data_IF_186939884904
#
_entry.id   IF_186939884904
#
_cell.length_a   1.000
_cell.length_b   1.000
_cell.length_c   1.000
_cell.angle_alpha   90.00
_cell.angle_beta   90.00
_cell.angle_gamma   90.00
#
_symmetry.space_group_name_H-M   'P 1'
#
loop_
_entity.id
_entity.type
_entity.pdbx_description
1 polymer ?
#
# COMPACT_ATOMS: atom_id res chain seq x y z
N UNK A 1 39.17 9.62 -3.91
CA UNK A 1 38.21 9.16 -2.37
C UNK A 1 37.39 8.91 -2.35
N UNK A 2 37.22 7.19 -2.24
CA UNK A 2 36.32 6.39 -2.08
C UNK A 2 35.50 6.77 -0.96
N UNK A 3 34.09 7.59 -0.82
CA UNK A 3 33.19 7.90 0.42
C UNK A 3 32.78 6.98 0.80
N UNK A 4 33.31 6.67 2.00
CA UNK A 4 32.88 5.61 2.67
C UNK A 4 30.89 5.43 3.12
N UNK A 5 30.58 4.27 2.97
CA UNK A 5 28.81 4.75 2.91
C UNK A 5 28.38 5.37 5.09
N UNK A 6 27.50 6.15 5.05
CA UNK A 6 27.45 6.93 5.96
C UNK A 6 26.80 5.41 7.21
N UNK A 7 28.21 4.96 7.84
CA UNK A 7 27.87 4.05 8.77
C UNK A 7 27.03 4.78 10.18
N UNK A 8 25.59 5.11 10.13
CA UNK A 8 25.40 5.64 11.33
C UNK A 8 25.12 3.48 12.03
N UNK A 9 25.61 4.45 13.43
CA UNK A 9 25.98 3.12 14.20
C UNK A 9 24.75 3.23 15.02
N UNK A 10 24.02 3.66 14.83
CA UNK A 10 22.50 3.33 15.84
C UNK A 10 21.37 2.62 14.62
N UNK A 11 20.54 1.49 15.76
CA UNK A 11 19.65 1.15 15.16
C UNK A 11 18.71 2.30 14.54
N UNK A 12 18.22 1.17 13.19
CA UNK A 12 16.86 2.31 12.17
C UNK A 12 15.56 2.30 13.38
N UNK A 13 14.68 3.82 13.06
CA UNK A 13 13.92 3.67 13.67
C UNK A 13 12.93 2.85 12.23
N UNK A 14 12.98 3.13 11.24
CA UNK A 14 12.02 2.72 10.14
C UNK A 14 12.52 1.75 9.05
N UNK A 15 12.11 0.55 9.26
CA UNK A 15 12.38 -0.33 8.55
C UNK A 15 11.95 -0.10 7.09
N UNK A 16 11.90 0.03 5.94
CA UNK A 16 10.93 0.40 4.71
C UNK A 16 11.31 -1.30 4.04
N UNK A 17 9.87 -1.68 3.56
CA UNK A 17 9.89 -3.04 3.17
C UNK A 17 9.37 -2.93 1.29
N UNK A 18 9.58 -3.11 0.80
CA UNK A 18 9.58 -3.21 -0.56
C UNK A 18 9.43 -4.61 -1.35
N UNK A 19 8.64 -5.13 -1.97
CA UNK A 19 8.25 -6.46 -2.42
C UNK A 19 8.14 -5.84 -4.09
N UNK A 20 9.12 -6.84 -4.79
CA UNK A 20 9.09 -6.58 -6.35
C UNK A 20 9.03 -7.84 -6.94
N UNK A 21 8.56 -7.74 -8.04
CA UNK A 21 8.49 -8.95 -9.17
C UNK A 21 8.57 -8.78 -10.58
N UNK A 22 9.35 -8.64 -11.44
CA UNK A 22 9.49 -8.12 -12.67
C UNK A 22 9.14 -6.66 -12.51
N UNK A 23 8.97 -5.73 -11.94
CA UNK A 23 9.19 -4.26 -11.97
C UNK A 23 10.28 -3.48 -11.59
N UNK A 24 11.76 -3.76 -12.34
CA UNK A 24 12.60 -2.95 -11.91
C UNK A 24 12.67 -1.40 -12.35
N UNK A 25 11.36 -0.73 -13.20
CA UNK A 25 11.52 0.30 -13.81
C UNK A 25 11.05 1.16 -12.66
N UNK A 26 9.24 0.97 -12.61
CA UNK A 26 8.57 1.85 -11.09
C UNK A 26 9.63 1.68 -9.72
N UNK A 27 10.06 0.44 -9.70
CA UNK A 27 11.08 0.46 -8.28
C UNK A 27 12.33 1.91 -8.40
N UNK A 28 12.74 1.90 -9.48
CA UNK A 28 13.90 2.86 -10.00
C UNK A 28 13.13 4.37 -9.34
N UNK A 29 11.63 4.45 -9.73
CA UNK A 29 11.25 6.00 -8.55
C UNK A 29 11.34 5.98 -7.38
N UNK A 30 10.81 4.68 -7.12
CA UNK A 30 10.28 4.69 -5.56
C UNK A 30 11.43 4.82 -4.51
N UNK A 31 12.72 3.90 -4.87
CA UNK A 31 14.19 4.31 -4.00
C UNK A 31 14.87 5.36 -4.24
N UNK A 32 14.49 5.90 -5.47
CA UNK A 32 14.97 7.80 -5.54
C UNK A 32 14.68 8.60 -4.58
N UNK A 33 13.12 8.08 -4.33
CA UNK A 33 12.05 8.71 -3.70
C UNK A 33 12.72 8.65 -1.97
N UNK A 34 13.37 7.73 -1.29
CA UNK A 34 14.07 7.86 -0.41
C UNK A 34 15.15 8.37 -0.34
N UNK A 35 15.88 8.22 -1.23
CA UNK A 35 16.97 9.55 -0.88
C UNK A 35 17.25 10.84 -1.43
N UNK A 36 15.83 11.17 -1.61
CA UNK A 36 15.07 12.84 -1.37
C UNK A 36 14.75 12.72 -0.19
N UNK A 37 14.82 12.65 0.44
CA UNK A 37 13.57 12.27 1.75
C UNK A 37 15.06 13.83 2.81
N UNK A 38 13.29 15.02 3.21
CA UNK A 38 14.36 16.09 4.03
C UNK A 38 14.14 15.61 5.28
N UNK A 39 15.53 15.95 6.55
CA UNK A 39 15.43 15.21 7.75
C UNK A 39 14.99 14.06 8.00
N UNK A 40 15.09 12.77 7.19
CA UNK A 40 14.61 11.48 7.26
C UNK A 40 15.29 11.34 8.76
N UNK A 41 14.13 10.07 9.71
CA UNK A 41 15.03 9.55 10.63
C UNK A 41 15.88 8.83 10.38
N UNK A 42 16.17 8.12 11.71
CA UNK A 42 17.34 6.91 10.83
C UNK A 42 16.37 5.52 10.25
N UNK A 43 16.97 5.12 8.85
CA UNK A 43 15.75 4.30 8.71
C UNK A 43 16.97 3.49 7.82
N UNK A 44 16.04 2.03 7.00
CA UNK A 44 16.62 1.25 6.41
C UNK A 44 15.83 0.44 5.12
N UNK A 45 16.80 0.51 4.68
CA UNK A 45 15.25 0.04 2.98
C UNK A 45 15.53 -1.49 2.45
N UNK A 46 14.66 -2.58 2.66
CA UNK A 46 14.76 -3.70 2.62
C UNK A 46 14.09 -4.06 1.36
N UNK A 47 14.89 -4.42 0.59
CA UNK A 47 13.88 -4.94 -1.27
C UNK A 47 14.07 -6.31 -1.20
N UNK A 48 12.72 -7.09 -1.45
CA UNK A 48 12.38 -8.62 -1.70
C UNK A 48 12.22 -8.18 -2.98
N UNK A 49 13.40 -9.38 -3.60
CA UNK A 49 12.75 -9.55 -5.04
C UNK A 49 12.27 -11.10 -4.73
N UNK A 50 10.81 -11.15 -5.68
CA UNK A 50 9.82 -12.49 -5.29
C UNK A 50 10.03 -13.23 -6.91
N UNK A 51 11.51 -13.91 -7.11
CA UNK A 51 11.68 -14.38 -7.64
C UNK A 51 11.62 -14.19 -9.12
N UNK A 52 11.62 -12.58 -9.17
CA UNK A 52 11.56 -12.24 -11.06
C UNK A 52 12.59 -12.77 -11.80
N UNK A 53 11.55 -13.02 -13.36
CA UNK A 53 13.14 -13.59 -14.34
C UNK A 53 13.78 -13.21 -14.32
N UNK A 54 14.58 -11.99 -14.27
CA UNK A 54 15.94 -11.45 -14.46
C UNK A 54 15.97 -10.56 -12.72
N UNK A 55 17.46 -10.77 -12.07
CA UNK A 55 18.03 -10.46 -11.02
C UNK A 55 17.55 -8.84 -11.22
N UNK A 56 18.06 -8.49 -9.98
CA UNK A 56 17.67 -7.03 -9.46
C UNK A 56 19.04 -6.46 -10.70
N UNK A 57 18.94 -5.08 -11.44
CA UNK A 57 20.00 -4.53 -12.32
C UNK A 57 20.91 -4.37 -11.07
N UNK A 58 22.38 -4.17 -11.44
CA UNK A 58 23.51 -3.72 -10.59
C UNK A 58 23.12 -2.66 -9.84
N UNK A 59 22.60 -1.40 -10.92
CA UNK A 59 22.43 0.20 -10.48
C UNK A 59 21.47 -0.05 -9.18
N UNK A 60 20.65 -1.02 -9.27
CA UNK A 60 19.74 -1.08 -7.73
C UNK A 60 20.49 -1.16 -6.48
N UNK A 61 21.67 -2.14 -6.99
CA UNK A 61 22.91 -1.80 -5.53
C UNK A 61 23.53 -0.34 -5.35
N UNK A 62 23.92 0.40 -6.18
CA UNK A 62 24.27 1.81 -5.63
C UNK A 62 23.52 2.60 -4.95
N UNK A 63 22.29 2.37 -4.58
CA UNK A 63 21.34 2.84 -3.96
C UNK A 63 22.32 2.85 -2.40
N UNK A 64 22.74 1.77 -1.90
CA UNK A 64 23.26 1.88 -0.84
C UNK A 64 24.32 2.88 -0.65
N UNK A 65 25.13 3.52 -1.13
CA UNK A 65 25.30 4.60 -1.61
C UNK A 65 24.99 5.76 -0.42
N UNK A 66 23.63 5.35 -0.51
CA UNK A 66 22.57 6.79 0.16
C UNK A 66 21.96 6.77 0.95
N UNK A 67 21.72 5.44 1.52
CA UNK A 67 20.84 4.95 2.40
C UNK A 67 21.16 3.60 2.77
N UNK A 68 21.05 2.44 3.82
CA UNK A 68 21.55 1.11 3.94
C UNK A 68 20.03 0.39 3.32
N UNK A 69 20.46 -0.51 2.44
CA UNK A 69 19.69 -1.09 1.43
C UNK A 69 20.25 -2.48 1.29
N UNK A 70 19.19 -3.55 1.60
CA UNK A 70 19.33 -5.11 2.04
C UNK A 70 18.57 -5.30 0.60
N UNK A 71 18.73 -6.22 -0.05
CA UNK A 71 18.27 -6.80 -0.92
C UNK A 71 18.74 -8.55 -0.65
N UNK A 72 17.23 -8.98 -0.85
CA UNK A 72 16.91 -10.39 -0.81
C UNK A 72 16.18 -11.09 -2.27
N UNK A 73 16.67 -12.14 -2.75
CA UNK A 73 15.60 -12.78 -3.34
C UNK A 73 15.50 -14.31 -2.94
N UNK A 74 14.36 -14.61 -3.02
CA UNK A 74 13.35 -15.85 -2.98
C UNK A 74 12.98 -16.64 -4.06
N UNK A 75 12.37 -17.66 -4.06
CA UNK A 75 11.31 -18.35 -4.69
C UNK A 75 10.11 -17.76 -4.78
N UNK A 76 9.21 -17.26 -6.16
CA UNK A 76 8.40 -16.77 -5.95
C UNK A 76 7.14 -17.40 -5.64
N UNK A 77 6.72 -16.31 -4.09
CA UNK A 77 5.82 -17.00 -3.62
C UNK A 77 4.51 -16.18 -3.14
N UNK A 78 4.95 -15.01 -3.68
CA UNK A 78 3.50 -13.92 -3.49
C UNK A 78 3.41 -12.91 -2.86
N UNK A 79 2.80 -11.55 -3.03
CA UNK A 79 3.64 -10.48 -2.42
C UNK A 79 3.30 -10.13 -0.38
N UNK A 80 2.55 -11.37 -0.31
CA UNK A 80 2.34 -11.46 1.11
C UNK A 80 3.54 -12.15 1.87
N UNK A 81 4.21 -13.28 1.36
CA UNK A 81 5.46 -13.90 1.32
C UNK A 81 6.79 -13.03 1.21
N UNK A 82 6.58 -11.92 0.32
CA UNK A 82 7.77 -11.26 0.35
C UNK A 82 7.81 -10.36 1.45
N UNK A 83 7.43 -9.22 1.67
CA UNK A 83 6.53 -8.48 2.54
C UNK A 83 6.48 -9.12 3.74
N UNK A 84 6.27 -10.42 4.51
CA UNK A 84 6.99 -11.44 5.63
C UNK A 84 8.19 -11.51 5.69
N UNK A 85 9.12 -12.04 4.47
CA UNK A 85 10.48 -12.13 4.27
C UNK A 85 10.84 -10.80 4.88
N UNK A 86 11.04 -9.62 4.31
CA UNK A 86 11.58 -8.40 4.40
C UNK A 86 10.82 -7.69 6.07
N UNK A 87 9.61 -8.15 6.81
CA UNK A 87 9.58 -7.81 8.00
C UNK A 87 10.26 -8.81 9.08
N UNK A 88 11.01 -10.18 8.73
CA UNK A 88 11.62 -11.07 9.72
C UNK A 88 13.21 -10.32 9.83
N UNK A 89 13.94 -10.41 8.49
CA UNK A 89 15.19 -9.84 8.58
C UNK A 89 14.99 -7.77 9.24
N UNK A 90 14.06 -7.52 9.13
CA UNK A 90 14.29 -6.03 9.59
C UNK A 90 14.45 -5.45 10.92
N UNK A 91 15.35 -4.21 11.23
CA UNK A 91 15.91 -4.07 12.42
C UNK A 91 14.83 -2.81 13.89
N UNK A 92 14.34 -2.51 12.77
CA UNK A 92 13.62 -0.77 13.15
C UNK A 92 12.26 -1.64 14.12
N UNK A 93 11.71 -0.70 14.91
CA UNK A 93 10.94 -1.00 15.81
C UNK A 93 9.52 -1.01 15.08
N UNK A 94 9.30 0.10 13.67
CA UNK A 94 8.71 0.62 12.71
C UNK A 94 8.93 -0.38 11.51
N UNK A 95 7.75 -1.52 10.93
CA UNK A 95 7.80 -1.45 9.68
C UNK A 95 6.68 -0.68 9.03
N UNK A 96 7.54 -0.28 7.94
CA UNK A 96 6.56 0.47 6.82
C UNK A 96 6.93 -0.61 5.60
N UNK A 97 5.30 -0.68 5.09
CA UNK A 97 5.31 -1.35 3.73
C UNK A 97 5.57 -0.07 2.90
N UNK A 98 6.15 -0.36 1.64
CA UNK A 98 5.61 0.03 0.67
C UNK A 98 5.43 -0.63 -1.30
N UNK A 99 4.79 -0.05 -2.07
CA UNK A 99 5.25 -0.87 -3.32
C UNK A 99 5.84 -0.30 -4.26
N UNK A 100 6.37 -0.93 -5.63
CA UNK A 100 7.28 -0.78 -6.02
C UNK A 100 7.19 0.49 -7.17
N UNK A 101 6.23 0.66 -6.81
CA UNK A 101 5.21 1.54 -7.72
C UNK A 101 4.75 3.03 -7.13
N UNK A 102 5.49 3.03 -5.56
CA UNK A 102 5.00 3.85 -5.08
C UNK A 102 6.09 5.37 -4.93
N UNK A 103 5.94 6.20 -4.98
CA UNK A 103 6.40 7.25 -4.91
C UNK A 103 6.95 8.33 -3.23
N UNK A 104 7.49 8.10 -2.50
CA UNK A 104 7.31 9.09 -1.00
C UNK A 104 7.52 10.49 -1.39
N UNK A 105 6.67 11.50 -0.92
CA UNK A 105 6.97 12.96 -0.72
C UNK A 105 8.43 13.09 -0.14
N UNK A 106 8.96 14.45 -0.64
CA UNK A 106 10.00 14.22 0.31
C UNK A 106 10.32 15.03 1.80
N UNK A 107 9.00 14.86 2.48
CA UNK A 107 8.81 15.12 3.92
C UNK A 107 8.24 13.98 4.44
N UNK A 108 8.27 13.09 3.85
CA UNK A 108 6.79 11.84 4.33
C UNK A 108 7.81 10.97 5.56
N UNK A 109 9.14 10.59 5.73
CA UNK A 109 9.34 9.90 7.06
C UNK A 109 9.49 10.63 7.56
N UNK A 110 10.14 11.99 7.58
CA UNK A 110 10.17 13.17 8.89
C UNK A 110 8.15 12.85 9.35
N UNK A 111 7.46 13.16 8.55
CA UNK A 111 5.84 13.27 8.95
C UNK A 111 5.43 11.95 9.76
N UNK A 112 5.78 11.05 9.26
CA UNK A 112 5.59 9.59 9.72
C UNK A 112 6.04 9.91 11.12
N UNK A 113 7.58 10.09 11.25
CA UNK A 113 8.07 9.84 12.67
C UNK A 113 7.47 10.69 13.78
N UNK A 114 7.19 12.14 13.12
CA UNK A 114 6.44 12.89 13.85
C UNK A 114 4.85 12.64 14.75
N UNK A 115 4.40 12.29 13.64
CA UNK A 115 3.18 11.27 13.95
C UNK A 115 3.21 10.74 14.69
N UNK A 116 3.98 9.61 14.72
CA UNK A 116 4.08 8.12 15.74
C UNK A 116 5.03 8.54 17.59
N UNK A 117 5.65 9.91 17.03
CA UNK A 117 5.93 10.16 18.27
C UNK A 117 4.86 10.83 19.14
N UNK A 118 4.05 11.86 18.20
CA UNK A 118 2.93 12.45 18.89
C UNK A 118 1.80 11.80 18.98
N UNK A 119 1.32 10.69 18.87
CA UNK A 119 0.33 10.16 18.89
C UNK A 119 0.67 8.43 19.56
N UNK A 120 1.65 8.33 20.48
CA UNK A 120 1.89 6.89 21.23
C UNK A 120 1.01 5.89 20.79
N UNK A 121 -0.06 6.15 21.37
CA UNK A 121 -1.14 5.59 22.05
C UNK A 121 -1.65 4.28 20.40
N UNK A 122 -1.61 4.96 19.38
CA UNK A 122 -1.75 4.35 17.95
C UNK A 122 -0.58 3.58 17.76
N UNK A 123 -1.26 1.56 17.21
CA UNK A 123 0.38 0.99 16.41
C UNK A 123 0.27 0.78 15.33
N UNK A 124 -0.48 1.65 14.52
CA UNK A 124 -0.61 1.05 13.41
C UNK A 124 -1.05 2.32 12.72
N UNK A 125 -0.38 2.88 10.99
CA UNK A 125 -0.49 4.00 10.99
C UNK A 125 -0.63 4.09 8.87
N UNK A 126 -1.91 4.31 8.54
CA UNK A 126 -1.92 4.57 7.22
C UNK A 126 -1.57 5.86 6.59
N UNK A 127 -0.62 6.19 5.63
CA UNK A 127 -0.06 7.37 4.64
C UNK A 127 -0.89 7.66 3.53
N UNK A 128 -1.26 9.18 3.69
CA UNK A 128 -1.86 9.39 2.80
C UNK A 128 -1.59 8.85 0.94
N UNK A 129 -2.42 8.55 0.49
CA UNK A 129 -1.97 7.95 -0.90
C UNK A 129 -2.67 9.09 -1.74
N UNK A 130 -1.93 9.24 -2.72
CA UNK A 130 -2.26 10.05 -3.80
C UNK A 130 -2.23 9.24 -5.26
N UNK A 131 -3.27 9.33 -5.87
CA UNK A 131 -2.56 9.11 -7.51
C UNK A 131 -1.18 10.25 -8.40
N UNK A 132 -1.36 8.99 -9.49
CA UNK A 132 -0.53 10.49 -10.56
C UNK A 132 -1.61 11.23 -11.25
N UNK A 133 -1.68 12.51 -11.33
CA UNK A 133 -2.79 13.28 -12.01
C UNK A 133 -2.40 13.25 -13.61
N UNK A 134 -1.25 12.79 -13.99
CA UNK A 134 -0.58 13.54 -15.28
C UNK A 134 -1.68 12.21 -16.57
N UNK A 135 -2.30 10.91 -16.07
CA UNK A 135 -3.04 10.50 -16.90
C UNK A 135 -4.85 10.06 -16.36
N UNK A 136 -5.55 9.90 -17.39
CA UNK A 136 -6.82 9.41 -17.17
C UNK A 136 -6.88 8.45 -16.06
N UNK A 137 -6.18 7.69 -15.74
CA UNK A 137 -5.70 6.13 -15.38
C UNK A 137 -4.93 6.68 -14.16
N UNK A 138 -4.23 7.78 -14.10
CA UNK A 138 -3.85 8.53 -12.45
C UNK A 138 -5.13 9.11 -12.07
N UNK A 139 -5.70 9.87 -12.35
CA UNK A 139 -6.88 10.49 -12.55
C UNK A 139 -7.78 9.71 -11.81
N UNK A 140 -8.21 8.87 -12.10
CA UNK A 140 -9.09 7.71 -11.82
C UNK A 140 -8.71 7.26 -10.43
N UNK A 141 -7.63 6.61 -9.97
CA UNK A 141 -6.81 6.32 -9.03
C UNK A 141 -6.66 7.62 -7.88
N UNK A 142 -6.15 8.50 -7.93
CA UNK A 142 -6.41 9.66 -7.41
C UNK A 142 -7.59 9.93 -6.99
N UNK A 143 -9.12 10.05 -7.91
CA UNK A 143 -10.57 9.86 -7.27
C UNK A 143 -10.22 9.04 -6.06
N UNK A 144 -10.21 7.31 -7.05
CA UNK A 144 -10.82 6.74 -5.97
C UNK A 144 -9.59 6.60 -4.67
N UNK A 145 -7.97 6.97 -4.68
CA UNK A 145 -8.01 7.11 -3.25
C UNK A 145 -8.19 7.97 -2.25
N UNK A 146 -8.21 9.46 -2.92
CA UNK A 146 -8.65 10.77 -1.47
C UNK A 146 -10.14 10.19 -0.86
N UNK A 147 -11.09 9.79 -2.13
CA UNK A 147 -12.61 9.65 -1.12
C UNK A 147 -12.57 8.70 -0.89
N UNK A 148 -11.70 7.16 -0.35
CA UNK A 148 -12.00 6.14 0.32
C UNK A 148 -11.48 6.40 1.16
N UNK A 149 -10.27 7.36 1.62
CA UNK A 149 -9.54 7.84 2.75
C UNK A 149 -10.69 9.13 3.28
N UNK A 150 -10.92 10.08 2.86
CA UNK A 150 -11.64 11.14 3.41
C UNK A 150 -13.10 10.38 3.98
N UNK A 151 -13.79 9.63 3.42
CA UNK A 151 -15.02 8.90 3.36
C UNK A 151 -14.42 7.65 4.91
N UNK A 152 -14.24 6.88 4.62
CA UNK A 152 -13.97 6.20 6.02
C UNK A 152 -13.05 6.64 7.35
N UNK A 153 -12.69 8.25 7.20
CA UNK A 153 -11.91 8.59 8.21
C UNK A 153 -13.04 9.07 9.43
N UNK A 154 -12.13 8.28 10.27
CA UNK A 154 -12.81 8.55 11.75
C UNK A 154 -13.10 9.63 12.45
N UNK A 155 -13.92 10.31 13.25
CA UNK A 155 -13.87 11.45 14.03
C UNK A 155 -12.17 11.30 15.05
N UNK A 156 -11.64 10.47 15.73
CA UNK A 156 -10.73 9.79 16.44
C UNK A 156 -9.39 10.14 15.32
N UNK A 157 -9.55 10.45 14.16
CA UNK A 157 -7.98 10.17 13.20
C UNK A 157 -7.63 8.79 12.53
N UNK A 158 -8.60 7.71 13.07
CA UNK A 158 -8.35 6.02 13.04
C UNK A 158 -8.85 6.54 10.87
N UNK A 159 -8.69 4.72 10.55
CA UNK A 159 -8.74 5.18 9.36
C UNK A 159 -9.83 3.39 9.12
N UNK A 160 -10.97 3.79 8.70
CA UNK A 160 -11.16 1.83 8.26
C UNK A 160 -10.84 1.40 6.69
N UNK A 161 -9.76 1.63 6.74
CA UNK A 161 -9.03 1.84 5.30
C UNK A 161 -7.60 1.29 5.72
N UNK A 162 -7.03 0.58 4.64
CA UNK A 162 -5.37 -0.08 4.76
C UNK A 162 -4.97 -0.04 3.25
N UNK A 163 -3.87 0.20 2.51
CA UNK A 163 -3.46 0.06 1.47
C UNK A 163 -2.03 0.07 1.97
N UNK A 164 -1.39 -1.11 1.52
CA UNK A 164 0.03 -1.70 1.38
C UNK A 164 0.92 -0.92 1.40
N UNK A 165 0.94 -0.10 -0.02
CA UNK A 165 1.74 1.13 -0.71
C UNK A 165 2.01 2.26 0.08
N UNK A 166 1.55 2.09 1.89
CA UNK A 166 1.90 3.25 1.97
C UNK A 166 1.41 3.11 3.82
N UNK A 167 1.87 2.22 4.50
CA UNK A 167 0.72 1.41 5.78
C UNK A 167 2.50 1.13 6.48
N UNK A 168 2.73 1.56 8.23
CA UNK A 168 3.35 1.23 8.75
C UNK A 168 3.03 0.70 10.19
N UNK A 169 3.79 0.12 10.91
CA UNK A 169 2.91 -0.76 12.20
C UNK A 169 4.18 -0.53 12.70
N UNK A 170 3.76 -0.66 14.39
CA UNK A 170 4.85 -1.18 15.56
C UNK A 170 5.28 -2.50 15.57
N UNK A 171 6.47 -2.85 14.97
CA UNK A 171 7.16 -4.05 15.20
C UNK A 171 6.17 -5.11 16.74
N UNK A 172 5.95 -4.30 17.76
CA UNK A 172 5.36 -5.50 19.22
C UNK A 172 3.62 -5.69 18.91
N UNK A 173 3.58 -5.13 17.54
CA UNK A 173 2.02 -5.37 17.35
C UNK A 173 1.67 -6.45 16.54
N UNK A 174 3.04 -7.14 15.82
CA UNK A 174 2.91 -8.51 14.72
C UNK A 174 3.45 -9.25 15.48
N UNK A 175 3.74 -10.72 15.06
CA UNK A 175 4.21 -11.57 14.92
C UNK A 175 5.25 -11.98 13.69
N UNK A 176 6.36 -11.44 13.64
CA UNK A 176 6.96 -11.34 12.38
C UNK A 176 7.53 -12.53 11.86
N UNK A 177 8.02 -13.52 12.94
CA UNK A 177 7.77 -15.21 12.58
C UNK A 177 7.30 -15.96 12.27
N UNK A 178 5.74 -15.03 12.56
CA UNK A 178 4.59 -16.19 11.76
C UNK A 178 3.79 -15.23 10.69
N UNK A 179 4.14 -14.26 10.56
CA UNK A 179 3.95 -13.55 9.51
C UNK A 179 3.06 -12.56 9.57
N UNK A 180 2.99 -11.32 9.46
CA UNK A 180 2.44 -9.91 9.42
C UNK A 180 1.12 -10.32 8.37
N UNK A 181 1.36 -10.55 7.38
CA UNK A 181 0.39 -10.97 6.08
C UNK A 181 0.39 -12.82 5.83
N UNK A 182 -1.34 -12.92 5.86
CA UNK A 182 -1.67 -13.65 5.61
C UNK A 182 -1.53 -14.44 3.91
N UNK A 183 -0.78 -15.91 3.95
CA UNK A 183 0.04 -15.98 2.64
C UNK A 183 -0.89 -16.84 1.45
N UNK A 184 -1.93 -17.41 2.23
CA UNK A 184 -3.27 -18.33 1.81
C UNK A 184 -4.17 -17.50 0.87
N UNK A 185 -3.84 -16.42 0.71
CA UNK A 185 -4.63 -15.33 -0.62
C UNK A 185 -3.83 -14.73 -1.25
N UNK A 186 -3.98 -15.18 -2.54
CA UNK A 186 -3.58 -14.44 -3.99
C UNK A 186 -3.88 -13.03 -4.18
N UNK A 187 -4.49 -12.40 -3.51
CA UNK A 187 -4.28 -11.18 -3.33
C UNK A 187 -5.91 -10.38 -2.34
N UNK A 188 -5.55 -9.42 -1.99
CA UNK A 188 -6.26 -8.44 -1.10
C UNK A 188 -5.65 -8.95 1.12
N UNK A 189 -4.71 -8.96 0.72
CA UNK A 189 -3.78 -9.41 2.05
C UNK A 189 -3.94 -7.67 3.10
N UNK A 190 -4.33 -6.43 2.30
CA UNK A 190 -4.39 -5.54 2.99
C UNK A 190 -5.75 -5.54 3.52
N UNK A 191 -6.26 -6.26 2.73
CA UNK A 191 -7.67 -6.43 3.38
C UNK A 191 -7.95 -7.25 4.22
N UNK A 192 -7.57 -8.17 4.70
CA UNK A 192 -7.17 -9.44 5.53
C UNK A 192 -6.75 -9.03 6.89
N UNK A 193 -5.48 -8.30 6.73
CA UNK A 193 -4.59 -7.42 7.87
C UNK A 193 -5.57 -6.38 8.24
N UNK A 194 -6.31 -5.69 7.20
CA UNK A 194 -7.15 -4.68 8.24
C UNK A 194 -8.31 -5.46 8.92
N UNK A 195 -8.80 -6.50 8.50
CA UNK A 195 -10.13 -7.42 9.47
C UNK A 195 -9.26 -7.52 10.77
N UNK A 196 -8.42 -7.92 10.63
CA UNK A 196 -7.61 -8.13 12.11
C UNK A 196 -7.16 -7.54 12.86
N UNK A 197 -6.82 -6.33 12.21
CA UNK A 197 -7.30 -4.77 13.29
C UNK A 197 -8.29 -4.52 13.45
N UNK A 198 -9.21 -4.67 12.86
CA UNK A 198 -10.58 -4.52 13.07
C UNK A 198 -11.34 -5.18 14.41
N UNK A 199 -10.94 -6.30 14.52
CA UNK A 199 -11.06 -6.99 15.48
C UNK A 199 -10.56 -7.15 17.36
N UNK A 200 -9.39 -6.41 17.08
CA UNK A 200 -8.18 -6.33 17.98
C UNK A 200 -8.66 -4.46 18.32
N UNK A 201 -9.30 -3.63 17.66
CA UNK A 201 -10.25 -2.73 18.20
C UNK A 201 -9.06 -1.54 17.89
N UNK A 202 -7.96 -1.89 16.86
CA UNK A 202 -6.77 -1.16 16.59
C UNK A 202 -6.54 -0.43 14.72
N UNK A 203 -7.54 0.39 14.10
CA UNK A 203 -7.56 0.98 13.30
C UNK A 203 -6.55 1.66 13.21
N UNK A 204 -6.13 1.78 11.87
CA UNK A 204 -4.75 2.75 11.39
C UNK A 204 -5.32 4.17 11.62
N UNK A 205 -4.19 4.63 12.48
CA UNK A 205 -3.90 6.26 12.27
C UNK A 205 -4.21 7.17 11.15
N UNK A 206 -4.72 8.32 10.21
CA UNK A 206 -4.35 8.47 8.92
C UNK A 206 -3.60 9.27 9.34
N UNK A 207 -1.91 9.73 9.03
CA UNK A 207 -0.83 10.28 8.93
C UNK A 207 -1.26 11.41 7.41
N UNK A 208 -1.83 12.32 7.46
CA UNK A 208 -2.29 12.85 6.39
C UNK A 208 -1.33 13.81 5.68
N UNK A 209 -0.16 14.21 6.05
CA UNK A 209 0.97 15.06 5.80
C UNK A 209 1.93 13.49 5.44
N UNK A 210 2.00 13.08 5.68
CA UNK A 210 3.06 11.99 4.99
C UNK A 210 2.36 11.92 3.34
N UNK A 211 2.87 11.84 2.56
CA UNK A 211 2.17 11.66 1.16
C UNK A 211 2.77 10.56 0.55
N UNK A 212 1.97 9.62 -0.40
CA UNK A 212 2.73 8.37 -1.19
C UNK A 212 1.77 8.69 -2.02
N UNK A 213 2.13 8.90 -3.48
CA UNK A 213 1.95 9.26 -4.76
C UNK A 213 2.00 7.53 -5.27
N UNK A 214 1.22 7.06 -5.93
CA UNK A 214 0.88 5.57 -6.30
C UNK A 214 1.21 5.59 -7.96
N UNK A 215 2.25 5.52 -8.26
CA UNK A 215 2.25 5.62 -9.78
C UNK A 215 0.84 4.70 -10.56
N UNK A 216 0.80 5.39 -11.83
CA UNK A 216 -0.26 4.46 -12.30
C UNK A 216 0.17 3.91 -13.93
N UNK A 217 1.15 3.59 -14.38
CA UNK A 217 1.83 3.71 -15.38
C UNK A 217 1.09 2.61 -17.08
N UNK A 218 -0.16 2.76 -16.56
CA UNK A 218 -0.47 1.91 -17.45
C UNK A 218 -1.95 2.55 -18.45
N UNK A 219 -2.13 1.72 -19.26
CA UNK A 219 -3.23 2.13 -19.82
C UNK A 219 -4.61 1.89 -19.73
N UNK A 220 -5.72 2.76 -20.05
CA UNK A 220 -6.88 2.56 -19.51
C UNK A 220 -7.46 0.89 -20.28
N UNK A 221 -7.08 0.09 -21.25
CA UNK A 221 -7.09 -1.02 -21.11
C UNK A 221 -6.42 -2.20 -20.64
N UNK A 222 -5.24 -1.48 -19.98
CA UNK A 222 -4.44 -2.34 -19.05
C UNK A 222 -5.23 -2.89 -17.59
N UNK A 223 -5.48 -0.98 -17.55
CA UNK A 223 -6.46 -1.09 -16.01
C UNK A 223 -7.77 -1.64 -15.86
N UNK A 224 -8.25 -1.83 -16.99
CA UNK A 224 -9.74 -2.94 -16.99
C UNK A 224 -9.35 -4.10 -16.87
N UNK A 225 -8.38 -4.47 -17.43
CA UNK A 225 -7.72 -5.66 -17.36
C UNK A 225 -7.66 -6.77 -15.73
N UNK A 226 -6.75 -5.12 -15.52
CA UNK A 226 -6.41 -5.57 -13.61
C UNK A 226 -7.47 -5.52 -13.23
N UNK A 227 -9.00 -4.94 -13.13
CA UNK A 227 -9.56 -4.65 -12.35
C UNK A 227 -10.16 -6.14 -12.43
N UNK A 228 -10.64 -6.70 -13.54
CA UNK A 228 -11.27 -7.73 -13.93
C UNK A 228 -10.47 -9.09 -13.56
N UNK A 229 -8.91 -8.72 -13.72
CA UNK A 229 -8.37 -9.98 -12.95
C UNK A 229 -8.89 -10.03 -11.33
N UNK A 230 -8.67 -8.75 -10.95
CA UNK A 230 -8.40 -8.36 -9.50
C UNK A 230 -9.84 -8.46 -8.35
N UNK A 231 -11.25 -8.28 -9.28
CA UNK A 231 -12.54 -9.02 -9.01
C UNK A 231 -12.50 -10.51 -8.49
N UNK A 232 -11.98 -10.93 -9.87
CA UNK A 232 -11.75 -12.69 -9.59
C UNK A 232 -10.99 -12.95 -8.20
N UNK A 233 -9.65 -12.53 -8.30
CA UNK A 233 -9.01 -12.96 -7.04
C UNK A 233 -9.33 -12.86 -6.07
N UNK A 234 -10.26 -11.44 -5.28
CA UNK A 234 -10.05 -11.02 -4.47
C UNK A 234 -11.31 -11.50 -3.54
N UNK A 235 -11.84 -12.86 -4.79
CA UNK A 235 -13.21 -13.39 -4.45
C UNK A 235 -12.98 -14.34 -2.81
N UNK A 236 -11.60 -15.01 -2.52
CA UNK A 236 -11.27 -15.84 -1.80
C UNK A 236 -11.28 -15.01 -0.79
N UNK A 237 -10.96 -14.39 -0.75
CA UNK A 237 -10.23 -12.96 0.70
C UNK A 237 -11.43 -13.11 1.07
N UNK A 238 -12.50 -12.54 0.37
CA UNK A 238 -13.88 -12.44 1.05
C UNK A 238 -14.41 -13.65 1.32
N UNK A 239 -14.61 -14.87 0.92
CA UNK A 239 -14.39 -16.11 1.40
C UNK A 239 -14.00 -16.01 3.18
N UNK A 240 -12.79 -16.23 3.10
CA UNK A 240 -12.33 -15.97 4.64
C UNK A 240 -12.74 -14.47 5.73
N UNK A 241 -12.62 -13.79 5.24
CA UNK A 241 -13.16 -12.72 6.06
C UNK A 241 -14.79 -13.22 6.60
N UNK A 242 -15.49 -12.99 5.73
CA UNK A 242 -16.72 -14.15 5.77
C UNK A 242 -16.90 -14.80 7.30
N UNK A 243 -15.88 -16.40 6.69
CA UNK A 243 -16.10 -17.12 7.49
C UNK A 243 -15.63 -16.59 9.24
N UNK A 244 -14.56 -15.53 9.05
CA UNK A 244 -14.39 -14.94 10.38
C UNK A 244 -15.35 -13.93 11.03
N UNK A 245 -16.41 -13.59 10.71
CA UNK A 245 -17.42 -13.06 11.18
C UNK A 245 -17.48 -11.70 11.16
N UNK A 246 -16.03 -11.27 10.63
CA UNK A 246 -15.82 -9.65 10.50
C UNK A 246 -16.91 -8.94 9.82
N UNK A 247 -17.23 -8.13 10.32
CA UNK A 247 -18.14 -7.03 9.79
C UNK A 247 -17.03 -5.81 9.51
N UNK A 248 -16.36 -6.01 8.43
CA UNK A 248 -15.86 -5.71 7.23
C UNK A 248 -16.72 -4.50 6.49
N UNK A 249 -17.53 -4.96 6.06
CA UNK A 249 -18.03 -4.30 4.58
C UNK A 249 -18.96 -3.15 4.69
N UNK A 250 -18.33 -2.27 3.65
CA UNK A 250 -19.18 -0.97 3.39
C UNK A 250 -20.64 -1.13 3.50
N UNK A 251 -21.30 -0.23 4.33
CA UNK A 251 -22.67 0.04 4.14
C UNK A 251 -23.12 -0.21 2.94
N UNK A 252 -24.77 -0.68 2.42
CA UNK A 252 -25.10 0.26 0.87
C UNK A 252 -24.84 1.88 1.23
N UNK A 253 -25.40 2.39 2.07
CA UNK A 253 -25.53 4.22 2.52
C UNK A 253 -24.34 4.57 2.38
N UNK A 254 -23.25 3.69 2.74
CA UNK A 254 -21.82 4.52 2.81
C UNK A 254 -21.18 4.03 1.29
N UNK A 255 -21.90 3.23 0.51
CA UNK A 255 -21.51 3.24 -0.73
C UNK A 255 -22.05 4.38 -1.69
N UNK A 256 -23.54 4.58 -1.11
CA UNK A 256 -24.30 5.67 -1.90
C UNK A 256 -23.29 7.36 -1.46
N UNK A 257 -22.79 7.05 0.13
CA UNK A 257 -22.19 8.49 0.04
C UNK A 257 -20.88 8.96 -0.70
N UNK A 258 -19.89 7.71 -0.83
CA UNK A 258 -18.58 8.06 -1.38
C UNK A 258 -19.02 8.39 -2.71
N UNK A 259 -19.97 7.80 -4.23
CA UNK A 259 -20.34 8.17 -5.28
C UNK A 259 -20.67 9.23 -5.19
N UNK A 260 -21.71 10.27 -4.09
CA UNK A 260 -21.79 11.95 -4.17
C UNK A 260 -20.49 12.60 -3.63
N UNK A 261 -19.54 11.73 -2.78
CA UNK A 261 -18.44 12.23 -2.39
C UNK A 261 -17.70 12.35 -3.94
N UNK A 262 -17.33 11.34 -4.67
CA UNK A 262 -16.50 11.08 -5.69
C UNK A 262 -17.32 12.09 -6.53
N UNK A 263 -18.04 12.23 -6.77
CA UNK A 263 -19.48 13.40 -7.65
C UNK A 263 -18.36 14.22 -7.57
N UNK A 264 -18.28 14.97 -6.30
CA UNK A 264 -18.12 16.34 -5.67
C UNK A 264 -16.60 16.62 -5.86
N UNK A 265 -15.44 15.18 -5.50
CA UNK A 265 -14.35 15.67 -5.85
C UNK A 265 -14.10 15.65 -7.43
N UNK A 266 -14.45 14.74 -8.32
CA UNK A 266 -13.90 14.98 -9.77
C UNK A 266 -14.27 16.12 -10.60
N UNK A 267 -14.82 17.13 -9.97
CA UNK A 267 -15.58 18.78 -10.45
C UNK A 267 -13.56 19.67 -10.11
N UNK A 268 -12.88 18.74 -9.22
CA UNK A 268 -10.95 19.41 -9.51
C UNK A 268 -11.31 19.73 -10.68
N UNK A 269 -10.61 20.49 -11.24
CA UNK A 269 -9.68 20.36 -12.44
C UNK A 269 -8.68 19.63 -12.64
N UNK A 270 -7.83 19.29 -11.53
CA UNK A 270 -6.85 17.74 -11.78
C UNK A 270 -7.51 16.64 -11.96
N UNK A 271 -8.47 16.22 -11.50
CA UNK A 271 -9.29 15.34 -11.66
C UNK A 271 -10.37 15.25 -12.60
N UNK A 272 -11.27 15.77 -12.95
CA UNK A 272 -12.02 15.66 -14.22
C UNK A 272 -13.21 14.62 -13.85
N UNK A 273 -14.58 15.40 -14.52
CA UNK A 273 -15.72 14.14 -14.42
C UNK A 273 -15.38 13.33 -15.19
N UNK A 274 -14.77 13.34 -16.40
CA UNK A 274 -14.15 11.75 -17.22
C UNK A 274 -13.69 10.86 -15.78
N UNK A 275 -12.93 11.15 -15.07
CA UNK A 275 -12.25 10.24 -14.17
C UNK A 275 -13.77 9.25 -13.43
N UNK A 276 -14.37 10.12 -12.81
CA UNK A 276 -15.82 9.66 -12.10
C UNK A 276 -16.61 8.82 -13.05
N UNK A 277 -16.54 9.17 -14.02
CA UNK A 277 -17.42 8.18 -15.02
C UNK A 277 -16.64 6.73 -15.44
N UNK A 278 -15.31 6.99 -16.05
CA UNK A 278 -14.66 5.60 -15.88
C UNK A 278 -14.45 4.78 -14.30
N UNK A 279 -14.61 5.53 -13.22
CA UNK A 279 -14.22 4.86 -11.68
C UNK A 279 -15.55 4.18 -11.49
N UNK A 280 -17.04 4.61 -11.77
CA UNK A 280 -18.03 4.45 -12.05
C UNK A 280 -18.01 2.95 -12.87
N UNK A 281 -18.22 2.94 -14.12
CA UNK A 281 -18.42 2.07 -15.15
C UNK A 281 -17.28 0.78 -14.44
N UNK A 282 -16.09 0.63 -14.13
CA UNK A 282 -15.25 0.17 -13.36
C UNK A 282 -16.15 -0.57 -11.85
N UNK A 283 -16.55 0.34 -11.16
CA UNK A 283 -17.33 -0.71 -9.81
C UNK A 283 -18.04 -1.28 -10.57
N UNK A 284 -19.01 -0.57 -11.64
CA UNK A 284 -20.58 -1.15 -11.84
C UNK A 284 -20.05 -2.98 -12.37
N UNK A 285 -18.67 -2.83 -13.55
CA UNK A 285 -18.34 -4.17 -14.27
C UNK A 285 -17.31 -5.44 -12.43
N UNK A 286 -17.28 -4.35 -11.98
CA UNK A 286 -16.25 -5.57 -10.68
C UNK A 286 -17.86 -5.93 -9.95
N UNK A 287 -19.45 -5.48 -9.89
CA UNK A 287 -20.43 -5.86 -8.90
C UNK A 287 -21.17 -6.81 -9.64
N UNK A 288 -20.95 -6.83 -11.42
CA UNK A 288 -21.31 -7.33 -12.67
C UNK A 288 -20.66 -8.47 -12.06
N UNK A 289 -19.53 -8.79 -12.39
CA UNK A 289 -18.23 -9.64 -12.13
C UNK A 289 -18.63 -10.94 -10.76
N UNK A 290 -18.93 -10.07 -9.58
CA UNK A 290 -19.37 -10.76 -8.15
C UNK A 290 -20.67 -11.62 -8.57
N UNK A 291 -21.34 -10.96 -8.90
CA UNK A 291 -22.59 -11.63 -9.52
C UNK A 291 -22.70 -12.62 -10.20
N UNK A 292 -22.41 -12.23 -11.10
CA UNK A 292 -22.02 -13.42 -12.69
C UNK A 292 -21.13 -15.03 -11.40
N UNK A 293 -20.27 -14.51 -10.81
CA UNK A 293 -19.51 -15.89 -9.95
C UNK A 293 -20.21 -16.48 -9.05
N UNK A 294 -20.83 -15.56 -8.43
CA UNK A 294 -21.97 -16.26 -7.35
C UNK A 294 -22.80 -17.30 -8.03
N UNK A 295 -23.48 -16.59 -8.99
CA UNK A 295 -24.42 -17.55 -9.66
C UNK A 295 -23.93 -18.84 -10.79
N UNK A 296 -22.48 -18.60 -10.91
CA UNK A 296 -22.05 -19.41 -11.40
C UNK A 296 -21.72 -21.08 -10.65
N UNK A 297 -22.03 -21.04 -9.33
CA UNK A 297 -21.65 -21.81 -8.29
C UNK A 297 -20.42 -22.50 -8.52
N UNK A 298 -19.08 -21.62 -8.78
CA UNK A 298 -17.85 -22.11 -8.76
C UNK A 298 -17.53 -21.92 -7.42
N UNK A 299 -17.19 -22.92 -7.00
CA UNK A 299 -16.53 -24.11 -5.97
C UNK A 299 -15.13 -23.66 -5.75
#
# INVERSE_FOLDING_TARGET
MANEPPTSTSAPLLSIIIAAYNDWAALTSCLRSFAQQTNPPSFEVILVDDGSAQPPPDFIRDWNNQYPLTIVRQPHAGVSAARNRGAQISKGPILVFADADSRFHVNCLEALAATIANFPQHNSFQLRLTGDCATLVGRVEELRLITLQDHLLQPDGCLRYLNTAGFAIRRTQVDVEAGVFYTGAVRGEDTLLLAGLIERGQLPFLVGNAIVQHETPFSLLESLRKEIRSAYLEMDTYKIIDSKGVKYRVTYRERLGMLRAMWKTSGRASIGRMAWFVLVTRQVLRLVLHFVYRASGAR
#
